data_IF_481755011942
#
_entry.id   IF_481755011942
#
_cell.length_a   1.000
_cell.length_b   1.000
_cell.length_c   1.000
_cell.angle_alpha   90.00
_cell.angle_beta   90.00
_cell.angle_gamma   90.00
#
_symmetry.space_group_name_H-M   'P 1'
#
loop_
_entity.id
_entity.type
_entity.pdbx_description
1 polymer ?
#
# COMPACT_ATOMS: atom_id res chain seq x y z
N UNK A 1 29.13 30.97 -18.48
CA UNK A 1 27.43 30.09 -18.26
C UNK A 1 27.09 29.23 -17.62
N UNK A 2 26.81 29.74 -16.28
CA UNK A 2 26.43 28.98 -15.17
C UNK A 2 25.08 27.65 -15.84
N UNK A 3 25.68 27.04 -15.46
CA UNK A 3 24.65 25.93 -15.34
C UNK A 3 23.95 25.16 -14.46
N UNK A 4 22.85 26.14 -14.41
CA UNK A 4 21.76 25.89 -13.59
C UNK A 4 20.98 24.52 -13.50
N UNK A 5 21.98 24.03 -12.43
CA UNK A 5 21.62 22.24 -11.91
C UNK A 5 19.97 21.96 -11.48
N UNK A 6 18.84 21.82 -12.37
CA UNK A 6 18.08 21.31 -12.11
C UNK A 6 17.92 20.09 -11.40
N UNK A 7 17.25 19.94 -10.05
CA UNK A 7 17.31 19.22 -9.42
C UNK A 7 16.23 17.52 -10.21
N UNK A 8 17.02 16.63 -11.41
CA UNK A 8 16.66 15.72 -11.99
C UNK A 8 16.28 14.72 -10.86
N UNK A 9 15.58 14.75 -9.83
CA UNK A 9 15.16 13.69 -9.01
C UNK A 9 13.33 13.63 -9.60
N UNK A 10 13.36 13.10 -10.19
CA UNK A 10 11.87 12.16 -10.81
C UNK A 10 11.95 10.69 -10.83
N UNK A 11 13.12 10.37 -11.42
CA UNK A 11 13.91 8.92 -11.33
C UNK A 11 13.97 7.70 -10.11
N UNK A 12 13.72 8.29 -8.81
CA UNK A 12 13.79 7.64 -7.54
C UNK A 12 12.58 7.21 -6.71
N UNK A 13 11.72 7.57 -7.04
CA UNK A 13 10.19 7.23 -6.13
C UNK A 13 9.77 6.01 -7.06
N UNK A 14 9.72 4.36 -6.41
CA UNK A 14 9.51 3.46 -6.96
C UNK A 14 7.98 3.40 -7.06
N UNK A 15 7.24 3.87 -6.32
CA UNK A 15 5.69 4.30 -6.64
C UNK A 15 5.70 5.21 -7.78
N UNK A 16 6.09 6.34 -7.87
CA UNK A 16 5.70 6.72 -9.57
C UNK A 16 6.02 5.73 -10.44
N UNK A 17 7.37 5.31 -10.78
CA UNK A 17 7.79 4.16 -11.63
C UNK A 17 6.74 3.29 -11.87
N UNK A 18 5.99 2.51 -10.59
CA UNK A 18 4.53 1.63 -11.16
C UNK A 18 4.45 2.18 -11.53
N UNK A 19 3.76 3.03 -10.47
CA UNK A 19 2.26 3.68 -11.55
C UNK A 19 1.83 3.93 -13.14
N UNK A 20 3.08 4.24 -13.39
CA UNK A 20 3.17 4.42 -14.80
C UNK A 20 3.01 3.61 -15.79
N UNK A 21 3.15 2.20 -15.42
CA UNK A 21 2.71 0.96 -15.48
C UNK A 21 1.42 0.37 -15.39
N UNK A 22 0.90 0.76 -14.69
CA UNK A 22 -0.42 -0.22 -13.75
C UNK A 22 -1.14 1.46 -13.59
N UNK A 23 -1.77 1.49 -14.90
CA UNK A 23 -2.67 2.95 -14.41
C UNK A 23 -3.71 2.74 -14.22
N UNK A 24 -4.37 1.83 -13.89
CA UNK A 24 -5.79 1.16 -13.43
C UNK A 24 -5.45 1.17 -11.94
N UNK A 25 -4.59 0.93 -11.24
CA UNK A 25 -4.22 0.47 -9.83
C UNK A 25 -3.85 1.96 -9.26
N UNK A 26 -2.74 2.61 -10.07
CA UNK A 26 -2.67 4.13 -9.83
C UNK A 26 -4.33 4.83 -9.78
N UNK A 27 -5.16 4.84 -10.35
CA UNK A 27 -6.65 5.13 -10.19
C UNK A 27 -6.69 4.83 -8.55
N UNK A 28 -7.05 3.56 -8.69
CA UNK A 28 -7.43 3.25 -7.16
C UNK A 28 -6.26 3.40 -5.92
N UNK A 29 -5.24 3.64 -5.88
CA UNK A 29 -4.50 4.18 -5.19
C UNK A 29 -4.92 5.88 -4.89
N UNK A 30 -5.48 6.64 -5.67
CA UNK A 30 -5.88 7.83 -5.82
C UNK A 30 -6.93 8.00 -5.04
N UNK A 31 -8.31 7.45 -5.55
CA UNK A 31 -9.35 7.05 -4.36
C UNK A 31 -9.09 6.73 -3.31
N UNK A 32 -8.28 5.32 -2.65
CA UNK A 32 -7.77 4.79 -1.22
C UNK A 32 -7.00 6.39 -0.97
N UNK A 33 -5.99 6.92 -1.17
CA UNK A 33 -5.67 8.02 -0.31
C UNK A 33 -6.50 9.45 -0.11
N UNK A 34 -7.30 9.49 -1.10
CA UNK A 34 -9.03 10.17 -0.65
C UNK A 34 -9.16 9.74 0.58
N UNK A 35 -9.65 8.42 0.20
CA UNK A 35 -10.51 8.32 1.63
C UNK A 35 -9.78 7.81 2.90
N UNK A 36 -8.12 7.49 2.56
CA UNK A 36 -7.68 7.23 4.01
C UNK A 36 -6.01 7.86 3.67
N UNK A 37 -5.66 9.46 4.38
CA UNK A 37 -4.76 9.29 3.69
C UNK A 37 -3.10 8.73 4.61
N UNK A 38 -2.37 8.75 3.31
CA UNK A 38 -1.34 7.60 3.89
C UNK A 38 -0.96 6.43 3.51
N UNK A 39 -2.22 6.17 2.60
CA UNK A 39 -1.88 4.54 1.62
C UNK A 39 -0.84 4.99 0.56
N UNK A 40 -0.84 6.21 0.32
CA UNK A 40 0.39 6.03 -0.55
C UNK A 40 1.69 5.87 -0.12
N UNK A 41 1.72 6.41 1.00
CA UNK A 41 3.08 6.23 1.80
C UNK A 41 3.10 4.60 2.16
N UNK A 42 2.38 3.58 2.64
CA UNK A 42 1.95 2.41 2.76
C UNK A 42 2.35 1.98 1.32
N UNK A 43 1.62 2.30 0.20
CA UNK A 43 2.14 1.71 -1.16
C UNK A 43 3.62 1.85 -1.70
N UNK A 44 4.47 2.99 -1.13
CA UNK A 44 5.44 3.29 -1.62
C UNK A 44 6.27 1.78 -0.33
N UNK A 45 6.37 1.80 0.51
CA UNK A 45 6.57 1.74 1.60
C UNK A 45 6.89 -0.53 1.30
N UNK A 46 5.40 -0.65 0.77
CA UNK A 46 5.71 -2.04 0.35
C UNK A 46 6.92 -2.38 -1.19
N UNK A 47 6.83 -1.26 -1.61
CA UNK A 47 7.59 -1.15 -2.93
C UNK A 47 9.05 -1.38 -2.80
N UNK A 48 9.25 -0.79 -1.76
CA UNK A 48 10.77 -0.61 -1.29
C UNK A 48 10.98 -1.76 -0.23
N UNK A 49 9.83 -2.39 -0.04
CA UNK A 49 10.12 -3.30 1.23
C UNK A 49 10.65 -4.56 0.19
N UNK A 50 9.64 -5.15 -0.72
CA UNK A 50 9.68 -6.33 -1.58
C UNK A 50 11.04 -5.81 -2.34
N UNK A 51 11.50 -4.75 -2.85
CA UNK A 51 13.07 -4.70 -3.57
C UNK A 51 14.26 -4.38 -2.44
N UNK A 52 13.90 -4.63 -1.39
CA UNK A 52 15.00 -4.75 -0.65
C UNK A 52 15.22 -6.19 -0.39
N UNK A 53 14.17 -6.78 -0.52
CA UNK A 53 14.24 -8.85 -0.04
C UNK A 53 14.06 -9.50 -0.93
N UNK A 54 13.86 -8.92 -1.74
CA UNK A 54 13.85 -9.96 -3.57
C UNK A 54 14.53 -9.16 -4.19
N UNK A 55 16.09 -9.74 -4.56
CA UNK A 55 17.25 -9.11 -5.35
C UNK A 55 16.59 -9.73 -6.81
N UNK A 56 16.09 -10.82 -6.91
CA UNK A 56 15.47 -11.01 -8.18
C UNK A 56 14.55 -10.17 -8.80
N UNK A 57 14.90 -9.61 -9.99
CA UNK A 57 13.76 -8.39 -10.73
C UNK A 57 12.36 -9.11 -11.00
N UNK A 58 12.36 -10.28 -11.98
CA UNK A 58 11.48 -11.04 -12.25
C UNK A 58 10.34 -11.49 -10.94
N UNK A 59 11.15 -11.55 -10.05
CA UNK A 59 10.34 -12.31 -8.61
C UNK A 59 9.46 -10.98 -7.54
N UNK A 60 10.55 -9.88 -7.59
CA UNK A 60 10.10 -9.16 -6.88
C UNK A 60 8.87 -7.98 -8.08
N UNK A 61 8.85 -8.40 -9.33
CA UNK A 61 7.63 -7.91 -10.27
C UNK A 61 6.16 -8.94 -9.82
N UNK A 62 6.69 -10.43 -9.22
CA UNK A 62 5.68 -11.41 -9.21
C UNK A 62 5.25 -11.16 -7.64
N UNK A 63 5.88 -10.67 -6.94
CA UNK A 63 5.76 -10.33 -5.47
C UNK A 63 5.41 -9.55 -5.08
N UNK A 64 5.17 -8.23 -5.87
CA UNK A 64 4.71 -6.87 -6.05
C UNK A 64 3.08 -6.91 -6.56
N UNK A 65 3.29 -7.39 -7.59
CA UNK A 65 1.74 -8.13 -8.09
C UNK A 65 1.21 -8.94 -7.27
N UNK A 66 1.23 -10.15 -6.57
CA UNK A 66 0.71 -10.68 -5.86
C UNK A 66 0.69 -10.37 -4.15
N UNK A 67 1.13 -9.24 -3.82
CA UNK A 67 0.72 -8.20 -2.71
C UNK A 67 0.12 -7.07 -3.22
N UNK A 68 0.65 -6.27 -3.49
CA UNK A 68 0.39 -4.54 -3.90
C UNK A 68 -0.94 -4.60 -5.31
N UNK A 69 -1.12 -5.07 -6.13
CA UNK A 69 -1.79 -5.52 -7.47
C UNK A 69 -3.13 -6.02 -6.48
N UNK A 70 -3.07 -7.13 -6.10
CA UNK A 70 -3.89 -7.82 -5.38
C UNK A 70 -4.63 -7.44 -4.23
N UNK A 71 -4.08 -6.54 -3.17
CA UNK A 71 -4.76 -6.13 -2.43
C UNK A 71 -5.84 -4.69 -3.04
N UNK A 72 -4.89 -4.12 -4.22
CA UNK A 72 -5.94 -2.50 -4.22
C UNK A 72 -7.35 -3.21 -5.23
N UNK A 73 -6.94 -4.63 -5.73
CA UNK A 73 -7.81 -5.04 -6.68
C UNK A 73 -9.24 -5.52 -5.52
N UNK A 74 -8.49 -5.97 -4.26
CA UNK A 74 -9.67 -6.47 -3.15
C UNK A 74 -10.23 -5.27 -2.51
N UNK A 75 -9.50 -4.18 -2.42
CA UNK A 75 -10.52 -2.76 -1.87
C UNK A 75 -11.23 -2.09 -2.95
N UNK A 76 -11.30 -2.52 -4.67
CA UNK A 76 -12.09 -2.18 -5.20
C UNK A 76 -13.40 -3.16 -5.11
N UNK A 77 -13.04 -4.19 -5.31
CA UNK A 77 -13.50 -5.60 -4.66
C UNK A 77 -15.03 -4.80 -3.91
N UNK A 78 -14.31 -4.74 -2.71
CA UNK A 78 -15.11 -4.03 -1.45
C UNK A 78 -15.69 -2.86 -1.56
N UNK A 79 -15.25 -1.96 -2.34
CA UNK A 79 -16.04 -0.63 -2.96
C UNK A 79 -17.29 -1.28 -3.56
N UNK A 80 -17.35 -2.00 -4.72
CA UNK A 80 -18.10 -2.09 -5.41
C UNK A 80 -20.00 -3.07 -5.01
N UNK A 81 -19.05 -3.89 -4.13
CA UNK A 81 -20.01 -4.85 -3.23
C UNK A 81 -20.75 -3.96 -2.02
N UNK A 82 -20.49 -2.71 -2.02
CA UNK A 82 -21.09 -2.24 -1.01
C UNK A 82 -21.24 -2.42 0.24
N UNK A 83 -20.41 -3.73 0.41
CA UNK A 83 -20.08 -4.49 2.12
C UNK A 83 -19.58 -3.58 2.93
N UNK A 84 -19.48 -3.81 3.99
CA UNK A 84 -18.93 -3.21 5.61
C UNK A 84 -18.73 -1.50 5.17
N UNK A 85 -18.59 -1.31 6.54
CA UNK A 85 -18.24 0.36 6.84
C UNK A 85 -16.72 0.91 5.75
N UNK A 86 -16.03 2.23 5.46
CA UNK A 86 -14.94 2.17 5.17
C UNK A 86 -13.56 1.95 5.84
N UNK A 87 -13.77 1.30 7.10
CA UNK A 87 -12.96 0.83 7.90
C UNK A 87 -12.75 -0.58 7.15
N UNK A 88 -13.94 -1.22 7.26
CA UNK A 88 -13.70 -2.74 6.53
C UNK A 88 -13.01 -2.84 5.06
N UNK A 89 -13.16 -1.77 4.83
CA UNK A 89 -12.84 -1.86 3.33
C UNK A 89 -11.06 -1.33 3.62
N UNK A 90 -10.77 -0.47 4.24
CA UNK A 90 -9.17 -0.40 4.33
C UNK A 90 -8.57 -1.51 5.26
N UNK A 91 -9.69 -2.72 5.58
CA UNK A 91 -8.72 -3.69 6.49
C UNK A 91 -8.86 -4.71 5.77
N UNK A 92 -9.73 -4.76 4.40
CA UNK A 92 -9.59 -6.25 3.37
C UNK A 92 -8.48 -5.68 2.60
N UNK A 93 -7.99 -4.27 2.14
CA UNK A 93 -6.70 -4.02 1.67
C UNK A 93 -5.35 -4.09 2.30
N UNK A 94 -5.59 -4.13 3.64
CA UNK A 94 -4.27 -4.34 4.49
C UNK A 94 -4.22 -5.54 4.57
N UNK A 95 -4.82 -6.79 4.91
CA UNK A 95 -5.26 -8.14 5.59
C UNK A 95 -5.06 -8.58 3.95
N UNK A 96 -4.94 -8.30 2.56
CA UNK A 96 -4.70 -8.51 1.41
C UNK A 96 -3.25 -8.64 1.26
N UNK A 97 -2.50 -7.26 1.47
CA UNK A 97 -1.56 -7.01 0.83
C UNK A 97 -0.69 -7.77 2.24
N UNK A 98 -0.55 -7.71 3.58
CA UNK A 98 0.34 -8.15 4.29
C UNK A 98 0.05 -10.20 4.06
N UNK A 99 -0.99 -10.51 4.13
CA UNK A 99 -0.96 -12.07 2.82
C UNK A 99 0.24 -12.41 1.76
N UNK A 100 -0.36 -11.55 0.65
CA UNK A 100 0.74 -11.37 -0.25
C UNK A 100 1.94 -11.34 0.15
N UNK A 101 2.35 -10.44 1.12
CA UNK A 101 3.92 -10.00 1.64
C UNK A 101 4.60 -11.75 1.67
N UNK A 102 3.79 -12.08 2.94
CA UNK A 102 3.98 -13.02 3.82
C UNK A 102 4.27 -14.31 3.28
N UNK A 103 3.80 -14.67 1.99
CA UNK A 103 3.36 -15.68 1.25
C UNK A 103 4.76 -15.72 0.21
N UNK A 104 4.81 -14.55 -0.37
CA UNK A 104 6.06 -14.35 -1.59
C UNK A 104 7.34 -13.48 -0.78
N UNK A 105 7.28 -13.56 0.32
CA UNK A 105 9.32 -13.22 1.03
C UNK A 105 9.66 -14.08 1.81
N UNK A 106 10.64 -14.90 1.35
CA UNK A 106 10.85 -15.75 2.70
C UNK A 106 11.38 -15.42 3.06
N UNK A 107 11.72 -14.46 3.90
CA UNK A 107 12.56 -14.16 5.16
C UNK A 107 11.76 -12.85 5.48
N UNK A 108 9.60 -12.70 5.19
CA UNK A 108 9.15 -11.64 5.92
C UNK A 108 9.40 -12.49 7.65
N UNK A 109 9.45 -11.31 8.37
CA UNK A 109 8.99 -11.54 9.87
C UNK A 109 7.67 -12.60 10.23
N UNK A 110 8.28 -13.85 10.34
CA UNK A 110 7.12 -14.83 10.84
C UNK A 110 5.78 -13.97 10.89
N UNK A 111 5.32 -12.71 11.62
CA UNK A 111 4.50 -12.06 12.59
C UNK A 111 4.25 -11.09 11.40
N UNK A 112 2.80 -10.71 11.02
CA UNK A 112 1.93 -9.37 10.95
C UNK A 112 2.51 -8.69 11.87
N UNK A 113 2.44 -8.10 12.84
CA UNK A 113 2.66 -7.59 14.21
C UNK A 113 3.88 -6.80 13.73
N UNK A 114 5.01 -7.01 13.15
CA UNK A 114 6.51 -7.14 12.85
C UNK A 114 6.14 -6.07 11.62
N UNK A 115 5.53 -6.34 10.61
CA UNK A 115 5.36 -5.65 9.55
C UNK A 115 4.37 -4.63 9.58
N UNK A 116 3.38 -4.23 9.97
CA UNK A 116 2.65 -3.41 10.35
C UNK A 116 3.37 -2.05 10.57
N UNK A 117 3.92 -1.97 11.57
CA UNK A 117 4.59 -0.88 12.30
C UNK A 117 5.76 -0.21 11.11
N UNK A 118 6.24 -0.91 10.27
CA UNK A 118 7.38 -0.64 9.05
C UNK A 118 5.97 -0.02 7.49
N UNK A 119 5.44 -0.36 7.75
CA UNK A 119 4.35 -0.62 6.05
C UNK A 119 3.55 0.24 6.37
N UNK A 120 2.78 0.60 7.44
CA UNK A 120 1.52 1.26 7.75
C UNK A 120 2.02 2.44 8.70
N UNK A 121 1.98 3.40 7.85
CA UNK A 121 2.09 4.92 9.20
C UNK A 121 1.47 5.00 9.89
N UNK A 122 1.87 5.82 10.79
CA UNK A 122 1.34 5.73 12.40
C UNK A 122 -0.04 6.25 12.09
N UNK A 123 -0.36 7.62 10.94
CA UNK A 123 -1.54 7.81 10.95
C UNK A 123 -2.93 6.95 10.61
N UNK A 124 -2.20 5.54 9.75
CA UNK A 124 -3.34 4.65 9.68
C UNK A 124 -3.56 3.65 10.66
N UNK A 125 -2.51 3.87 11.37
CA UNK A 125 -2.66 2.63 12.02
C UNK A 125 -3.45 3.21 13.34
N UNK A 126 -3.69 4.43 14.04
CA UNK A 126 -4.47 5.05 14.96
C UNK A 126 -5.93 5.18 14.75
N UNK A 127 -6.57 5.07 13.14
CA UNK A 127 -7.70 4.66 12.55
C UNK A 127 -7.93 3.53 12.76
N UNK A 128 -7.12 2.41 12.56
CA UNK A 128 -7.42 1.13 12.60
C UNK A 128 -7.48 0.45 14.37
N UNK A 129 -6.76 1.39 15.17
CA UNK A 129 -6.92 0.85 16.88
C UNK A 129 -7.77 1.50 17.24
N UNK A 130 -8.51 2.56 17.18
CA UNK A 130 -9.64 3.44 17.69
C UNK A 130 -10.54 2.55 17.55
N UNK A 131 -11.06 2.59 18.53
CA UNK A 131 -12.91 1.79 18.60
C UNK A 131 -13.23 2.84 18.17
N UNK A 132 -14.87 2.69 17.21
CA UNK A 132 -15.59 3.37 16.58
C UNK A 132 -16.31 4.00 17.97
N UNK A 133 -16.30 5.23 18.80
CA UNK A 133 -16.66 5.30 19.97
C UNK A 133 -18.08 6.05 18.53
N UNK A 134 -19.20 5.26 19.38
CA UNK A 134 -20.61 6.01 18.57
C UNK A 134 -20.66 7.28 18.47
N UNK A 135 -20.60 7.60 16.75
CA UNK A 135 -21.54 8.87 16.46
C UNK A 135 -22.08 8.97 16.61
N UNK A 136 -23.43 8.52 17.76
CA UNK A 136 -24.46 8.10 17.70
C UNK A 136 -24.80 9.00 19.11
N UNK A 137 -24.60 10.33 19.19
CA UNK A 137 -25.38 11.38 20.41
C UNK A 137 -25.29 12.77 20.11
N UNK A 138 -25.88 13.40 18.81
CA UNK A 138 -26.48 14.49 18.90
C UNK A 138 -27.91 14.64 18.31
#
# INVERSE_FOLDING_TARGET
MKINHKPTSKTADPLWLWRSQHARESKIIAVLETDWPGTRELCRNTLDYVAQRVPDPERRHQAVENSLSAALHAYRGAINCHAGSDRDRLQVFLDTLMRGLEKQLPAAPAASDELMPWLVPASLRDILVRPVEDRDAA
#
